data_IF_578725166065
#
_entry.id   IF_578725166065
#
_cell.length_a   1.000
_cell.length_b   1.000
_cell.length_c   1.000
_cell.angle_alpha   90.00
_cell.angle_beta   90.00
_cell.angle_gamma   90.00
#
_symmetry.space_group_name_H-M   'P 1'
#
loop_
_entity.id
_entity.type
_entity.pdbx_description
1 polymer ?
#
# COMPACT_ATOMS: atom_id res chain seq x y z
N UNK A 1 -25.88 34.78 4.21
CA UNK A 1 -24.93 34.68 3.44
C UNK A 1 -24.36 33.34 3.60
N UNK A 2 -25.23 31.94 3.38
CA UNK A 2 -24.40 30.45 4.21
C UNK A 2 -23.66 30.36 3.78
N UNK A 3 -22.24 30.78 3.92
CA UNK A 3 -21.13 29.86 3.66
C UNK A 3 -21.24 28.38 3.67
N UNK A 4 -21.90 27.63 2.26
CA UNK A 4 -21.91 26.34 2.42
C UNK A 4 -20.34 26.09 2.79
N UNK A 5 -20.06 24.68 3.57
CA UNK A 5 -18.61 24.40 4.04
C UNK A 5 -18.35 23.09 2.46
N UNK A 6 -17.91 24.20 2.09
CA UNK A 6 -17.43 23.12 0.62
C UNK A 6 -16.85 21.90 0.77
N UNK A 7 -16.33 21.61 1.84
CA UNK A 7 -15.51 21.13 2.32
C UNK A 7 -16.52 19.28 3.06
N UNK A 8 -17.61 20.10 3.55
CA UNK A 8 -18.37 19.08 4.13
C UNK A 8 -19.47 18.54 3.37
N UNK A 9 -19.78 19.59 2.02
CA UNK A 9 -20.42 18.80 0.89
C UNK A 9 -19.70 17.66 -0.21
N UNK A 10 -18.66 17.96 0.20
CA UNK A 10 -18.09 17.15 -0.86
C UNK A 10 -17.95 15.83 -0.07
N UNK A 11 -17.58 15.81 1.05
CA UNK A 11 -17.60 14.35 2.27
C UNK A 11 -18.86 13.81 2.07
N UNK A 12 -19.90 14.71 2.31
CA UNK A 12 -21.51 14.19 2.35
C UNK A 12 -21.69 13.34 1.15
N UNK A 13 -21.24 14.13 -0.03
CA UNK A 13 -21.12 13.41 -1.02
C UNK A 13 -20.60 12.40 -1.88
N UNK A 14 -18.81 12.44 -0.95
CA UNK A 14 -18.19 11.04 -1.21
C UNK A 14 -19.02 9.81 -0.18
N UNK A 15 -19.18 10.14 0.78
CA UNK A 15 -20.10 9.22 1.57
C UNK A 15 -21.00 8.27 0.85
N UNK A 16 -22.11 9.35 1.04
CA UNK A 16 -23.43 9.10 0.36
C UNK A 16 -22.78 8.32 -1.09
N UNK A 17 -22.25 8.75 -2.18
CA UNK A 17 -22.22 8.39 -3.79
C UNK A 17 -20.76 6.77 -3.08
N UNK A 18 -19.93 6.75 -2.18
CA UNK A 18 -19.43 5.48 -1.69
C UNK A 18 -20.25 4.58 -1.13
N UNK A 19 -21.09 4.68 -0.13
CA UNK A 19 -22.20 3.95 0.67
C UNK A 19 -23.24 3.37 -0.53
N UNK A 20 -23.78 4.35 -1.46
CA UNK A 20 -24.47 3.65 -2.69
C UNK A 20 -24.12 3.03 -3.21
N UNK A 21 -23.28 3.02 -4.25
CA UNK A 21 -22.02 2.36 -5.16
C UNK A 21 -21.87 0.85 -4.40
N UNK A 22 -21.82 0.95 -2.86
CA UNK A 22 -20.96 -0.34 -2.60
C UNK A 22 -21.94 -1.38 -1.61
N UNK A 23 -23.22 -0.40 -0.79
CA UNK A 23 -24.54 -0.81 -0.53
C UNK A 23 -25.42 -1.54 -1.70
N UNK A 24 -25.19 -0.91 -2.82
CA UNK A 24 -26.13 -1.51 -4.39
C UNK A 24 -25.14 -2.74 -4.58
N UNK A 25 -24.18 -2.95 -4.30
CA UNK A 25 -23.37 -4.50 -4.56
C UNK A 25 -23.54 -4.44 -6.20
N UNK A 26 -23.54 -2.99 -7.05
CA UNK A 26 -23.24 -3.18 -8.27
C UNK A 26 -21.70 -3.36 -9.04
N UNK A 27 -20.93 -3.32 -7.65
CA UNK A 27 -19.04 -3.81 -8.06
C UNK A 27 -18.84 -4.90 -7.19
N UNK A 28 -18.83 -5.79 -7.29
CA UNK A 28 -17.87 -6.91 -6.43
C UNK A 28 -17.40 -6.42 -4.72
N UNK A 29 -17.52 -6.66 -4.02
CA UNK A 29 -17.08 -6.62 -2.58
C UNK A 29 -15.87 -7.24 -2.40
N UNK A 30 -15.16 -6.84 -1.44
CA UNK A 30 -13.87 -6.82 -0.97
C UNK A 30 -14.18 -8.11 0.07
N UNK A 31 -12.88 -8.74 -0.23
CA UNK A 31 -12.74 -10.21 0.91
C UNK A 31 -13.96 -11.07 0.50
N UNK A 32 -14.91 -11.57 -0.35
CA UNK A 32 -15.66 -12.28 -1.22
C UNK A 32 -15.33 -13.76 -1.25
N UNK A 33 -14.14 -14.29 -0.65
CA UNK A 33 -13.16 -15.60 -0.33
C UNK A 33 -12.97 -16.01 1.19
N UNK A 34 -13.62 -15.01 2.10
CA UNK A 34 -12.89 -15.15 3.48
C UNK A 34 -11.68 -14.42 3.53
N UNK A 35 -11.18 -15.56 5.20
CA UNK A 35 -10.11 -14.61 5.36
C UNK A 35 -8.64 -15.14 4.97
N UNK A 36 -9.06 -16.08 4.12
CA UNK A 36 -7.77 -17.22 3.17
C UNK A 36 -6.70 -18.26 4.46
N UNK A 37 -7.78 -18.30 5.04
CA UNK A 37 -6.80 -20.19 5.53
C UNK A 37 -5.54 -20.28 5.78
N UNK A 38 -4.71 -20.99 5.76
CA UNK A 38 -3.19 -21.02 6.29
C UNK A 38 -2.51 -20.13 5.89
N UNK A 39 -3.01 -18.90 4.47
CA UNK A 39 -2.20 -17.70 4.05
C UNK A 39 -2.13 -17.07 5.15
N UNK A 40 -3.00 -16.72 5.86
CA UNK A 40 -3.28 -16.28 7.24
C UNK A 40 -2.72 -15.98 8.25
N UNK A 41 -3.09 -17.63 8.41
CA UNK A 41 -2.04 -17.96 9.57
C UNK A 41 -0.96 -17.78 9.50
N UNK A 42 0.05 -17.84 8.43
CA UNK A 42 1.99 -17.52 8.18
C UNK A 42 1.51 -16.70 8.20
N UNK A 43 0.77 -15.83 7.91
CA UNK A 43 1.15 -13.73 7.64
C UNK A 43 1.03 -13.36 9.58
N UNK A 44 -0.17 -13.67 9.89
CA UNK A 44 0.28 -13.55 11.29
C UNK A 44 1.10 -13.70 12.24
N UNK A 45 1.57 -14.97 12.09
CA UNK A 45 2.78 -15.51 12.94
C UNK A 45 4.10 -14.99 11.63
N UNK A 46 4.37 -14.71 10.94
CA UNK A 46 5.39 -13.33 10.23
C UNK A 46 5.47 -12.39 10.84
N UNK A 47 4.31 -11.90 11.06
CA UNK A 47 4.05 -10.16 11.44
C UNK A 47 4.73 -10.29 13.08
N UNK A 48 3.69 -11.35 14.03
CA UNK A 48 4.26 -11.51 15.10
C UNK A 48 5.87 -11.91 15.79
N UNK A 49 6.00 -12.70 15.05
CA UNK A 49 7.69 -12.64 14.92
C UNK A 49 8.69 -11.53 14.67
N UNK A 50 7.93 -10.52 13.78
CA UNK A 50 8.79 -9.11 13.54
C UNK A 50 8.30 -8.03 14.79
N UNK A 51 7.37 -8.01 15.40
CA UNK A 51 7.16 -6.92 16.74
C UNK A 51 7.84 -6.86 17.70
N UNK A 52 8.51 -8.13 18.01
CA UNK A 52 9.44 -8.67 19.18
C UNK A 52 10.63 -8.32 19.01
N UNK A 53 11.60 -8.17 17.60
CA UNK A 53 12.88 -7.95 17.01
C UNK A 53 12.81 -6.73 16.26
N UNK A 54 11.85 -5.92 15.63
CA UNK A 54 12.21 -4.81 15.25
C UNK A 54 13.27 -3.79 16.20
N UNK A 55 13.21 -3.69 17.04
CA UNK A 55 14.46 -2.89 18.46
C UNK A 55 15.65 -3.85 17.50
N UNK A 56 16.30 -3.17 16.67
CA UNK A 56 18.00 -3.96 16.36
C UNK A 56 17.58 -4.79 14.80
N UNK A 57 16.50 -5.16 14.37
CA UNK A 57 17.24 -5.79 13.04
C UNK A 57 17.22 -5.03 11.55
N UNK A 58 18.44 -4.28 11.50
CA UNK A 58 18.77 -3.49 10.53
C UNK A 58 19.58 -4.15 9.61
N UNK A 59 18.60 -5.60 9.58
CA UNK A 59 18.68 -6.29 8.36
C UNK A 59 18.89 -5.60 6.67
N UNK A 60 20.22 -5.33 5.85
CA UNK A 60 19.76 -5.34 4.61
C UNK A 60 19.12 -6.09 3.88
N UNK A 61 18.17 -5.36 2.92
CA UNK A 61 17.31 -5.35 1.75
C UNK A 61 17.99 -6.61 0.58
N UNK A 62 17.32 -7.76 0.66
CA UNK A 62 18.24 -8.25 -1.07
C UNK A 62 18.30 -7.53 -2.01
N UNK A 63 19.76 -8.37 -2.02
CA UNK A 63 19.69 -7.57 -3.58
C UNK A 63 19.13 -8.14 -4.81
N UNK A 64 18.74 -7.21 -5.85
CA UNK A 64 17.21 -8.00 -6.69
C UNK A 64 18.44 -7.43 -8.29
N UNK A 65 17.97 -8.20 -8.85
CA UNK A 65 18.63 -7.64 -10.26
C UNK A 65 17.98 -7.46 -11.46
N UNK A 66 17.39 -6.08 -11.69
CA UNK A 66 16.20 -5.87 -12.51
C UNK A 66 16.91 -6.20 -13.80
N UNK A 67 15.78 -6.51 -14.70
CA UNK A 67 16.01 -6.38 -16.15
C UNK A 67 15.46 -5.74 -16.94
N UNK A 68 16.00 -4.79 -17.41
CA UNK A 68 15.45 -3.45 -18.09
C UNK A 68 15.50 -3.54 -19.62
N UNK A 69 13.72 -3.04 -20.13
CA UNK A 69 13.46 -2.73 -21.82
C UNK A 69 13.52 -1.16 -21.79
N UNK A 70 14.58 -0.92 -22.47
CA UNK A 70 13.94 0.82 -22.79
C UNK A 70 12.68 0.76 -23.29
N UNK A 71 11.44 1.54 -22.49
CA UNK A 71 9.97 1.87 -23.33
C UNK A 71 10.47 3.21 -24.56
N UNK A 72 11.24 4.32 -23.90
CA UNK A 72 10.92 5.60 -24.31
C UNK A 72 12.28 6.29 -23.84
N UNK A 73 13.03 7.38 -24.67
CA UNK A 73 14.18 7.63 -24.17
C UNK A 73 14.19 8.98 -25.64
N UNK A 74 14.44 10.51 -24.78
CA UNK A 74 14.60 11.77 -25.45
C UNK A 74 16.62 11.81 -25.40
N UNK A 75 16.53 12.91 -25.27
CA UNK A 75 18.35 13.26 -25.12
C UNK A 75 18.06 13.67 -23.46
N UNK A 76 17.31 14.04 -22.99
CA UNK A 76 17.38 14.56 -21.42
C UNK A 76 17.06 13.54 -20.46
N UNK A 77 16.37 12.44 -21.29
CA UNK A 77 15.20 11.47 -19.96
C UNK A 77 14.98 10.39 -20.75
N UNK A 78 15.19 8.85 -20.10
CA UNK A 78 14.89 7.77 -20.69
C UNK A 78 13.92 6.89 -19.50
N UNK A 79 12.90 5.97 -20.48
CA UNK A 79 11.90 5.74 -19.30
C UNK A 79 12.26 4.39 -19.79
N UNK A 80 12.29 3.15 -18.92
CA UNK A 80 12.38 1.91 -18.83
C UNK A 80 11.58 1.43 -18.21
N UNK A 81 10.94 -0.29 -18.38
CA UNK A 81 10.03 -1.04 -17.78
C UNK A 81 10.85 -2.22 -17.40
N UNK A 82 11.54 -3.08 -16.09
CA UNK A 82 12.12 -3.91 -15.18
C UNK A 82 11.43 -4.53 -14.72
N UNK A 83 11.74 -6.15 -15.01
CA UNK A 83 11.36 -7.14 -14.37
C UNK A 83 12.25 -7.64 -13.27
N UNK A 84 11.68 -8.15 -12.29
CA UNK A 84 13.07 -8.83 -10.86
C UNK A 84 11.94 -9.69 -10.48
N UNK A 85 12.62 -11.07 -9.66
CA UNK A 85 12.08 -11.71 -8.94
C UNK A 85 11.66 -11.21 -7.62
N UNK A 86 10.55 -11.50 -7.02
CA UNK A 86 10.22 -10.68 -5.45
C UNK A 86 10.82 -11.07 -4.71
N UNK A 87 11.82 -10.35 -3.63
CA UNK A 87 12.74 -10.43 -2.67
C UNK A 87 11.84 -11.32 -1.08
N UNK A 88 11.05 -11.71 -1.60
CA UNK A 88 10.21 -12.37 -0.83
C UNK A 88 10.92 -14.32 -0.08
N UNK A 89 11.06 -14.06 1.00
CA UNK A 89 11.06 -15.44 1.24
C UNK A 89 9.87 -16.29 0.45
N UNK A 90 10.59 -18.22 0.39
CA UNK A 90 10.39 -19.26 -0.33
C UNK A 90 8.35 -19.35 0.25
N UNK A 91 8.85 -19.57 2.16
CA UNK A 91 7.49 -19.16 2.98
C UNK A 91 6.18 -18.12 1.61
N UNK A 92 6.28 -16.97 1.64
CA UNK A 92 5.77 -15.69 1.71
C UNK A 92 5.36 -16.16 0.10
N UNK A 93 6.24 -16.46 -0.75
CA UNK A 93 6.49 -16.54 -2.04
C UNK A 93 5.52 -17.67 -2.46
N UNK A 94 4.94 -18.41 -1.69
CA UNK A 94 4.11 -20.00 -1.53
C UNK A 94 2.72 -19.58 -1.66
N UNK A 95 2.82 -18.63 -0.77
CA UNK A 95 1.27 -17.67 -0.36
C UNK A 95 1.17 -16.80 -1.58
N UNK A 96 1.66 -16.12 -2.37
CA UNK A 96 1.54 -15.41 -3.49
C UNK A 96 0.92 -15.86 -4.55
N UNK A 97 0.01 -15.23 -5.30
CA UNK A 97 -0.44 -15.35 -6.73
C UNK A 97 0.92 -15.52 -7.29
N UNK A 98 0.47 -16.95 -8.27
CA UNK A 98 2.15 -16.81 -9.33
C UNK A 98 2.61 -15.52 -10.31
N UNK A 99 1.00 -14.84 -10.62
CA UNK A 99 1.25 -13.52 -11.46
C UNK A 99 2.21 -12.46 -10.67
N UNK A 100 2.36 -12.82 -9.55
CA UNK A 100 2.96 -11.72 -8.43
C UNK A 100 4.15 -12.34 -7.93
N UNK A 101 4.14 -12.96 -8.61
CA UNK A 101 6.08 -13.80 -7.87
C UNK A 101 6.98 -12.62 -8.60
N UNK A 102 7.21 -11.97 -10.04
CA UNK A 102 7.36 -11.38 -10.50
C UNK A 102 7.41 -9.74 -10.17
N UNK A 103 8.12 -8.85 -10.04
CA UNK A 103 8.16 -7.36 -9.58
C UNK A 103 8.43 -6.81 -10.90
N UNK A 104 7.15 -5.87 -10.75
CA UNK A 104 7.35 -5.07 -12.17
C UNK A 104 7.41 -3.51 -11.91
N UNK A 105 8.18 -2.83 -12.25
CA UNK A 105 8.63 -1.57 -12.30
C UNK A 105 8.87 -1.03 -13.36
N UNK A 106 8.45 0.27 -13.44
CA UNK A 106 8.46 1.35 -14.59
C UNK A 106 9.84 2.55 -13.92
N UNK A 107 10.63 2.96 -14.25
CA UNK A 107 11.63 3.82 -13.83
C UNK A 107 12.18 4.84 -14.94
N UNK A 108 11.71 6.38 -14.80
CA UNK A 108 11.35 7.92 -15.43
C UNK A 108 13.29 8.47 -15.03
N UNK A 109 14.15 8.60 -15.71
CA UNK A 109 15.38 8.59 -15.34
C UNK A 109 16.15 9.75 -16.26
N UNK A 110 16.60 11.35 -15.62
CA UNK A 110 17.48 11.98 -15.77
C UNK A 110 18.58 10.94 -16.67
N UNK A 111 19.10 11.88 -18.17
CA UNK A 111 20.48 11.29 -18.76
C UNK A 111 21.61 12.26 -18.44
N UNK A 112 21.24 13.01 -18.43
CA UNK A 112 22.61 14.43 -18.32
C UNK A 112 23.17 14.58 -16.95
N UNK A 113 23.01 13.84 -16.10
CA UNK A 113 22.99 14.28 -14.03
C UNK A 113 23.71 12.59 -14.45
N UNK A 114 25.24 13.17 -13.61
CA UNK A 114 25.79 11.20 -13.04
C UNK A 114 24.67 10.93 -11.35
N UNK A 115 24.14 9.56 -11.91
CA UNK A 115 23.02 9.18 -10.56
C UNK A 115 23.92 9.64 -9.01
N UNK A 116 25.34 9.81 -8.89
CA UNK A 116 25.54 10.24 -7.56
C UNK A 116 25.01 11.53 -7.10
N UNK A 117 24.63 12.68 -8.19
CA UNK A 117 23.71 14.16 -8.00
C UNK A 117 22.75 13.87 -8.25
N UNK A 118 22.08 12.89 -8.66
CA UNK A 118 20.50 12.81 -8.87
C UNK A 118 19.80 11.91 -7.48
N UNK A 119 18.37 12.21 -7.59
CA UNK A 119 17.56 11.81 -6.33
C UNK A 119 16.95 10.61 -6.75
N UNK A 120 16.58 9.32 -6.48
CA UNK A 120 15.22 8.86 -6.86
C UNK A 120 14.10 8.41 -5.94
N UNK A 121 13.11 8.71 -6.29
CA UNK A 121 11.71 8.40 -5.59
C UNK A 121 10.94 7.05 -5.99
N UNK A 122 10.91 6.32 -5.32
CA UNK A 122 10.02 4.88 -5.47
C UNK A 122 8.54 5.35 -5.17
N UNK A 123 7.35 5.23 -5.96
CA UNK A 123 6.22 5.55 -5.98
C UNK A 123 5.07 4.50 -5.72
N UNK A 124 4.74 4.22 -4.86
CA UNK A 124 3.71 2.94 -4.76
C UNK A 124 2.37 3.43 -4.73
N UNK A 125 1.75 2.41 -5.42
CA UNK A 125 0.28 1.99 -5.54
C UNK A 125 -0.83 2.20 -4.44
N UNK A 126 -1.61 3.22 -4.68
CA UNK A 126 -3.00 3.24 -3.76
C UNK A 126 -4.19 2.35 -3.97
N UNK A 127 -5.15 1.55 -3.42
CA UNK A 127 -6.42 0.89 -3.80
C UNK A 127 -6.61 1.10 -4.98
N UNK A 128 -6.47 0.39 -5.75
CA UNK A 128 -6.85 0.48 -7.44
C UNK A 128 -6.10 0.96 -8.47
N UNK A 129 -4.85 1.49 -7.87
CA UNK A 129 -4.10 2.18 -9.20
C UNK A 129 -2.99 0.84 -9.71
N UNK A 130 -3.48 0.20 -10.87
CA UNK A 130 -3.27 -0.46 -11.16
C UNK A 130 -1.85 -0.64 -12.16
N UNK A 131 -1.29 0.66 -13.01
CA UNK A 131 -0.23 0.61 -13.68
C UNK A 131 0.78 1.18 -13.21
N UNK A 132 1.30 1.74 -14.09
CA UNK A 132 2.62 3.26 -13.80
C UNK A 132 2.04 4.40 -14.26
N UNK A 133 0.80 4.46 -15.07
CA UNK A 133 0.87 5.27 -15.77
C UNK A 133 0.48 6.92 -15.07
N UNK A 134 -0.21 6.31 -13.71
CA UNK A 134 -1.08 7.76 -13.15
C UNK A 134 0.48 8.12 -11.86
N UNK A 135 0.73 7.65 -11.77
CA UNK A 135 2.33 7.77 -11.01
C UNK A 135 3.52 8.68 -12.09
N UNK A 136 3.60 7.95 -13.19
CA UNK A 136 4.29 8.30 -14.19
C UNK A 136 4.36 10.38 -14.42
N UNK A 137 3.18 9.79 -14.45
CA UNK A 137 2.73 11.86 -14.88
C UNK A 137 3.06 12.80 -13.43
N UNK A 138 3.16 12.01 -12.60
CA UNK A 138 4.00 12.99 -11.85
C UNK A 138 5.41 12.90 -11.47
N UNK A 139 6.33 12.36 -12.58
CA UNK A 139 7.74 12.38 -12.84
C UNK A 139 7.87 13.28 -13.64
N UNK A 140 7.37 13.76 -14.40
CA UNK A 140 7.88 14.86 -15.39
C UNK A 140 8.40 16.09 -14.68
N UNK A 141 7.79 16.81 -13.92
CA UNK A 141 7.86 17.81 -13.19
C UNK A 141 9.65 17.72 -12.51
N UNK A 142 9.49 16.70 -11.85
CA UNK A 142 10.67 15.72 -11.44
C UNK A 142 11.88 15.63 -11.62
N UNK A 143 12.06 15.15 -12.92
CA UNK A 143 12.88 15.42 -13.92
C UNK A 143 13.88 16.85 -14.15
N UNK A 144 13.07 17.46 -14.02
CA UNK A 144 13.50 19.05 -14.34
C UNK A 144 14.33 19.58 -12.95
N UNK A 145 13.98 18.52 -11.54
CA UNK A 145 15.13 18.77 -10.41
C UNK A 145 15.84 17.76 -10.38
N UNK A 146 16.29 16.85 -11.06
CA UNK A 146 17.24 15.86 -11.34
C UNK A 146 16.38 14.79 -10.01
N UNK A 147 15.43 14.69 -10.25
CA UNK A 147 14.96 13.50 -9.53
C UNK A 147 14.03 12.55 -10.70
N UNK A 148 14.82 11.36 -10.31
CA UNK A 148 14.07 9.99 -11.33
C UNK A 148 12.96 9.68 -10.71
N UNK A 149 11.81 9.29 -10.79
CA UNK A 149 10.97 8.31 -10.55
C UNK A 149 11.05 7.22 -11.18
N UNK A 150 10.31 5.98 -10.33
CA UNK A 150 10.47 4.83 -9.81
C UNK A 150 8.95 4.00 -9.58
N UNK A 151 8.62 3.46 -10.46
CA UNK A 151 7.36 3.16 -9.81
C UNK A 151 6.80 1.63 -9.93
N UNK A 152 6.66 1.20 -8.77
CA UNK A 152 6.24 -0.21 -8.65
C UNK A 152 5.41 -0.67 -8.57
N UNK A 153 4.50 -1.25 -9.69
CA UNK A 153 3.34 -2.29 -9.53
C UNK A 153 3.16 -3.20 -8.67
N UNK A 154 2.22 -2.81 -7.67
CA UNK A 154 1.96 -3.54 -6.58
C UNK A 154 1.51 -5.22 -7.06
N UNK A 155 1.88 -6.13 -6.09
CA UNK A 155 0.95 -7.27 -5.89
C UNK A 155 -0.24 -7.22 -6.18
N UNK A 156 -1.02 -8.39 -6.91
CA UNK A 156 -2.42 -8.05 -6.79
C UNK A 156 -3.12 -7.32 -7.74
N UNK A 157 -2.49 -6.13 -8.87
CA UNK A 157 -2.31 -5.16 -9.87
C UNK A 157 -1.89 -5.33 -10.89
N UNK A 158 -2.47 -4.79 -12.06
CA UNK A 158 -1.80 -4.53 -13.35
C UNK A 158 -1.94 -6.12 -14.17
N UNK A 159 -0.76 -6.16 -14.26
CA UNK A 159 -0.41 -7.63 -15.45
C UNK A 159 0.24 -8.67 -13.93
N UNK A 160 0.01 -8.04 -12.28
CA UNK A 160 0.39 -9.13 -11.32
C UNK A 160 -1.09 -9.55 -10.69
N UNK A 161 -1.94 -9.07 -11.09
CA UNK A 161 -3.67 -9.70 -10.41
C UNK A 161 -4.00 -10.83 -10.93
N UNK A 162 -4.37 -11.80 -9.89
CA UNK A 162 -4.43 -13.00 -10.39
C UNK A 162 -6.15 -12.75 -11.39
N UNK A 163 -6.12 -13.77 -12.09
CA UNK A 163 -7.33 -14.13 -13.10
C UNK A 163 -8.65 -14.06 -12.67
N UNK A 164 -9.09 -14.59 -11.42
CA UNK A 164 -10.24 -14.62 -10.84
C UNK A 164 -10.96 -12.91 -9.81
N UNK A 165 -9.56 -12.16 -9.72
CA UNK A 165 -10.41 -11.19 -9.46
C UNK A 165 -10.20 -10.10 -9.60
N UNK A 166 -11.73 -9.31 -9.81
CA UNK A 166 -12.06 -8.38 -10.53
C UNK A 166 -11.60 -7.15 -10.50
N UNK A 167 -10.81 -5.81 -10.49
CA UNK A 167 -10.29 -4.76 -10.66
C UNK A 167 -9.35 -4.54 -9.29
N UNK A 168 -9.52 -3.80 -7.91
CA UNK A 168 -8.43 -3.79 -6.86
C UNK A 168 -9.55 -4.62 -5.83
N UNK A 169 -10.19 -5.31 -5.84
CA UNK A 169 -11.24 -6.10 -4.87
C UNK A 169 -10.77 -7.93 -4.73
N UNK A 170 -9.58 -7.67 -3.89
CA UNK A 170 -9.24 -8.46 -3.26
C UNK A 170 -9.83 -9.77 -2.77
N UNK A 171 -9.69 -10.91 -2.89
CA UNK A 171 -10.41 -11.96 -2.77
C UNK A 171 -10.65 -12.86 -1.18
N UNK A 172 -9.43 -12.32 -0.66
CA UNK A 172 -9.55 -12.60 0.69
C UNK A 172 -8.65 -11.41 1.59
N UNK A 173 -8.79 -11.62 2.97
CA UNK A 173 -8.13 -10.80 3.65
C UNK A 173 -6.50 -10.86 3.92
N UNK A 174 -6.29 -12.14 3.86
CA UNK A 174 -4.86 -12.46 3.71
C UNK A 174 -4.20 -11.77 2.59
N UNK A 175 -4.91 -11.97 1.47
CA UNK A 175 -4.22 -11.04 -0.07
C UNK A 175 -3.77 -9.53 0.26
N UNK A 176 -4.58 -8.78 1.19
CA UNK A 176 -4.35 -7.85 1.45
C UNK A 176 -2.96 -7.27 2.47
N UNK A 177 -2.91 -8.59 3.36
CA UNK A 177 -1.64 -8.41 4.16
C UNK A 177 -0.49 -9.13 3.24
N UNK A 178 -0.92 -9.96 2.21
CA UNK A 178 0.71 -10.26 1.42
C UNK A 178 0.97 -9.55 0.17
N UNK A 179 -0.07 -8.08 -0.04
CA UNK A 179 0.36 -7.11 -0.81
C UNK A 179 1.13 -6.12 -0.14
N UNK A 180 0.53 -6.00 0.56
CA UNK A 180 1.34 -4.82 1.36
C UNK A 180 2.84 -5.24 1.78
N UNK A 181 2.78 -6.61 2.50
CA UNK A 181 4.03 -7.07 2.54
C UNK A 181 5.11 -7.42 1.41
N UNK A 182 4.63 -7.67 0.19
CA UNK A 182 5.48 -7.80 -1.01
C UNK A 182 5.76 -6.44 -1.69
N UNK A 183 4.93 -5.84 -1.32
CA UNK A 183 4.93 -4.39 -1.44
C UNK A 183 6.09 -3.47 -0.93
N UNK A 184 6.07 -3.74 0.41
CA UNK A 184 7.30 -3.29 1.67
C UNK A 184 8.55 -4.11 0.97
N UNK A 185 8.86 -5.34 1.29
CA UNK A 185 10.09 -5.68 0.36
C UNK A 185 10.57 -5.60 -0.93
N UNK A 186 10.01 -5.38 -1.67
CA UNK A 186 10.17 -5.15 -2.94
C UNK A 186 10.76 -3.28 -3.31
N UNK A 187 9.53 -3.07 -2.31
CA UNK A 187 10.45 -1.47 -2.41
C UNK A 187 11.80 -1.00 -1.83
N UNK A 188 12.22 -1.57 -0.13
CA UNK A 188 12.88 -1.73 0.39
C UNK A 188 14.27 -2.22 -0.92
N UNK A 189 14.12 -3.07 -1.43
CA UNK A 189 15.17 -3.75 -2.09
C UNK A 189 15.30 -3.00 -3.50
N UNK A 190 14.38 -2.43 -4.34
CA UNK A 190 14.81 -1.27 -5.09
C UNK A 190 15.46 0.16 -4.73
N UNK A 191 15.05 0.62 -3.24
CA UNK A 191 15.90 1.72 -2.73
C UNK A 191 17.37 0.97 -2.32
N UNK A 192 17.94 -0.15 -2.37
CA UNK A 192 18.66 -0.66 -1.84
C UNK A 192 19.81 -0.83 -3.39
N UNK A 193 18.87 -1.56 -4.09
CA UNK A 193 19.51 -1.42 -5.25
C UNK A 193 19.94 0.09 -5.89
N UNK A 194 19.03 0.85 -5.75
CA UNK A 194 19.39 2.38 -6.33
C UNK A 194 20.45 3.13 -5.45
N UNK A 195 20.82 2.80 -3.92
CA UNK A 195 22.27 2.80 -3.49
C UNK A 195 23.27 2.25 -3.87
N UNK A 196 23.16 1.01 -3.53
CA UNK A 196 24.15 -0.08 -3.97
C UNK A 196 25.03 -0.14 -5.22
N UNK A 197 23.86 -0.09 -6.33
CA UNK A 197 24.06 -0.80 -7.68
C UNK A 197 23.98 0.46 -9.19
N UNK A 198 22.66 1.06 -8.76
CA UNK A 198 22.68 2.50 -9.76
C UNK A 198 23.48 3.90 -9.25
N UNK A 199 23.54 3.37 -7.45
CA UNK A 199 24.72 4.80 -6.99
C UNK A 199 23.35 6.30 -7.10
N UNK A 200 22.35 5.97 -6.87
CA UNK A 200 21.84 7.40 -6.35
C UNK A 200 22.03 7.98 -5.60
N UNK A 201 22.15 9.53 -5.13
CA UNK A 201 22.90 10.06 -3.70
C UNK A 201 22.08 10.41 -3.12
N UNK A 202 20.30 10.58 -3.31
CA UNK A 202 19.35 10.69 -2.46
C UNK A 202 18.73 9.56 -2.98
N UNK A 203 17.42 9.04 -1.70
CA UNK A 203 17.02 7.87 -2.07
C UNK A 203 15.30 8.53 -1.20
N UNK A 204 13.85 8.11 -1.77
CA UNK A 204 12.90 8.90 -1.27
C UNK A 204 11.84 7.70 -1.80
N UNK A 205 10.76 7.52 -0.66
CA UNK A 205 9.04 6.40 -0.72
C UNK A 205 8.09 7.37 -0.77
N UNK A 206 7.28 7.16 -1.94
CA UNK A 206 5.88 7.59 -1.87
C UNK A 206 4.67 7.08 -2.00
N UNK A 207 3.42 7.21 -1.23
CA UNK A 207 2.82 6.85 -1.87
C UNK A 207 0.91 7.44 -1.50
N UNK A 208 0.08 6.93 -2.08
CA UNK A 208 -1.55 7.35 -1.88
C UNK A 208 -2.07 6.96 -1.04
N UNK A 209 -2.69 6.82 0.01
CA UNK A 209 -3.35 5.74 0.76
C UNK A 209 -3.24 5.32 1.17
N UNK A 210 -3.57 3.52 0.70
CA UNK A 210 -3.15 2.37 0.94
C UNK A 210 -1.41 2.24 0.23
N UNK A 211 -0.81 2.84 -0.76
CA UNK A 211 0.49 3.09 -0.93
C UNK A 211 1.06 4.16 -0.14
N UNK A 212 0.36 4.93 0.82
CA UNK A 212 1.18 5.78 1.98
C UNK A 212 1.59 5.10 2.81
N UNK A 213 0.47 3.82 3.34
CA UNK A 213 0.96 3.48 4.75
C UNK A 213 2.06 2.48 3.68
N UNK A 214 2.53 1.93 3.11
CA UNK A 214 2.92 1.03 2.97
C UNK A 214 4.39 1.92 2.60
N UNK A 215 4.43 3.15 2.36
CA UNK A 215 5.70 4.34 2.02
C UNK A 215 6.31 4.68 3.70
N UNK A 216 5.66 4.34 4.47
CA UNK A 216 5.92 4.93 5.78
C UNK A 216 6.47 3.99 6.69
N UNK A 217 5.75 2.70 6.06
CA UNK A 217 6.27 1.41 6.84
C UNK A 217 8.03 1.02 6.14
N UNK A 218 7.82 1.51 4.82
CA UNK A 218 9.29 1.48 3.62
C UNK A 218 10.11 1.76 4.37
N UNK A 219 10.06 3.70 4.64
CA UNK A 219 10.42 4.32 5.78
C UNK A 219 11.50 3.90 6.88
N UNK A 220 10.42 3.42 7.67
CA UNK A 220 10.48 3.08 9.18
C UNK A 220 11.82 1.81 8.79
N UNK A 221 11.18 0.80 8.07
CA UNK A 221 12.39 -0.31 8.37
C UNK A 221 13.43 -0.11 7.28
N UNK A 222 13.58 0.68 6.85
CA UNK A 222 14.99 1.11 5.54
C UNK A 222 16.30 1.05 6.99
N UNK A 223 17.42 0.43 6.51
CA UNK A 223 18.63 0.53 7.56
C UNK A 223 19.32 2.01 7.15
N UNK A 224 18.93 2.58 6.39
CA UNK A 224 19.62 4.03 5.97
C UNK A 224 18.54 5.32 5.87
N UNK A 225 18.90 6.55 5.98
CA UNK A 225 17.94 7.57 5.79
C UNK A 225 17.25 7.20 4.54
N UNK A 226 16.27 7.53 4.09
CA UNK A 226 15.29 7.65 3.09
C UNK A 226 14.01 9.00 3.85
N UNK A 227 14.19 9.69 2.42
CA UNK A 227 12.69 10.51 2.62
C UNK A 227 11.47 10.02 2.30
N UNK A 228 10.65 10.63 3.26
CA UNK A 228 9.37 9.51 3.17
C UNK A 228 8.43 10.17 3.13
N UNK A 229 7.19 10.24 2.50
CA UNK A 229 6.40 11.09 1.85
C UNK A 229 4.81 9.92 1.65
N UNK A 230 4.52 9.77 3.10
CA UNK A 230 2.84 9.57 3.20
C UNK A 230 1.40 10.42 2.43
N UNK A 231 1.21 10.03 1.22
CA UNK A 231 0.05 11.12 1.20
C UNK A 231 -1.20 10.79 1.58
N UNK A 232 -2.07 11.12 1.96
CA UNK A 232 -3.35 11.19 2.85
C UNK A 232 -3.68 9.68 2.81
N UNK A 233 -2.43 9.17 3.64
CA UNK A 233 -2.56 7.83 4.37
C UNK A 233 -3.23 7.76 5.82
N UNK A 234 -3.93 6.44 5.93
CA UNK A 234 -4.48 6.13 7.29
C UNK A 234 -3.29 5.87 7.74
N UNK A 235 -3.56 5.58 9.63
CA UNK A 235 -2.31 5.12 10.05
C UNK A 235 -2.30 3.87 9.74
N UNK A 236 -3.62 2.45 9.85
CA UNK A 236 -4.01 1.44 9.13
C UNK A 236 -4.89 1.07 8.50
N UNK A 237 -4.91 0.29 7.78
CA UNK A 237 -6.53 -0.87 7.18
C UNK A 237 -7.25 -0.85 7.87
N UNK A 238 -7.31 -0.77 9.31
CA UNK A 238 -8.10 -0.47 9.78
C UNK A 238 -9.31 0.53 9.91
N UNK A 239 -9.05 1.95 9.81
CA UNK A 239 -9.40 2.73 9.51
C UNK A 239 -10.07 2.93 8.02
N UNK A 240 -9.50 2.23 6.79
CA UNK A 240 -10.12 1.95 5.37
C UNK A 240 -11.42 1.04 6.12
N UNK A 241 -10.99 -0.34 6.60
CA UNK A 241 -12.54 -1.64 6.24
C UNK A 241 -13.32 -1.59 7.43
N UNK A 242 -12.66 -1.21 8.64
CA UNK A 242 -13.80 -0.79 9.51
C UNK A 242 -14.25 0.19 10.02
N UNK A 243 -14.12 1.20 9.96
CA UNK A 243 -14.56 2.78 10.19
C UNK A 243 -15.01 3.66 9.09
N UNK A 244 -14.14 3.22 8.24
CA UNK A 244 -14.49 4.34 7.17
C UNK A 244 -15.45 3.57 5.39
N UNK A 245 -15.09 4.29 4.90
CA UNK A 245 -16.17 3.81 2.67
C UNK A 245 -15.75 2.24 2.92
N UNK A 246 -14.75 1.72 3.04
CA UNK A 246 -14.16 0.50 1.94
C UNK A 246 -15.12 -0.08 3.51
N UNK A 247 -16.10 -0.51 4.15
CA UNK A 247 -16.79 -1.43 5.23
C UNK A 247 -17.76 -1.59 4.58
N UNK A 248 -18.14 -0.49 3.69
CA UNK A 248 -19.75 -1.01 3.30
C UNK A 248 -19.51 -1.90 1.71
N UNK A 249 -17.99 -1.79 1.75
CA UNK A 249 -17.35 -2.73 0.32
C UNK A 249 -17.13 -4.04 1.04
N UNK A 250 -16.94 -4.03 1.87
CA UNK A 250 -16.19 -5.19 2.43
C UNK A 250 -17.93 -6.69 2.71
N UNK A 251 -17.23 -7.96 2.25
CA UNK A 251 -18.04 -9.49 2.02
C UNK A 251 -18.17 -9.63 4.13
N UNK A 252 -18.76 -8.88 4.59
CA UNK A 252 -19.04 -9.31 6.04
C UNK A 252 -19.29 -10.30 6.21
N UNK A 253 -20.39 -11.05 5.60
CA UNK A 253 -21.10 -12.41 5.40
C UNK A 253 -20.62 -13.29 5.08
N UNK A 254 -19.69 -13.15 3.92
CA UNK A 254 -18.56 -14.08 3.76
C UNK A 254 -17.59 -14.45 4.29
N UNK A 255 -17.22 -13.37 5.52
CA UNK A 255 -15.97 -13.95 6.53
C UNK A 255 -16.74 -14.49 7.64
N UNK A 256 -17.94 -13.98 7.99
CA UNK A 256 -18.61 -14.83 9.03
C UNK A 256 -18.49 -16.33 8.67
N UNK A 257 -19.33 -16.62 7.45
CA UNK A 257 -19.35 -18.42 6.82
C UNK A 257 -18.23 -18.68 6.81
N UNK A 258 -17.40 -18.11 6.55
CA UNK A 258 -15.51 -19.05 6.39
C UNK A 258 -15.41 -19.04 7.89
N UNK A 259 -15.76 -18.48 8.92
CA UNK A 259 -15.32 -18.41 9.95
C UNK A 259 -16.61 -20.13 10.51
N UNK A 260 -17.50 -19.51 10.68
CA UNK A 260 -18.22 -20.62 11.05
C UNK A 260 -18.60 -22.00 10.47
N UNK A 261 -17.61 -22.34 9.46
CA UNK A 261 -17.11 -23.59 8.89
C UNK A 261 -16.19 -24.44 9.62
N UNK A 262 -15.70 -23.15 10.43
CA UNK A 262 -13.97 -23.56 11.38
C UNK A 262 -14.64 -24.36 12.68
N UNK A 263 -15.35 -22.72 13.28
CA UNK A 263 -15.77 -22.86 15.17
C UNK A 263 -17.23 -22.52 15.03
N UNK A 264 -17.99 -22.21 16.15
CA UNK A 264 -19.02 -22.23 16.29
C UNK A 264 -19.23 -20.91 15.84
N UNK A 265 -20.66 -20.64 15.41
CA UNK A 265 -21.72 -19.45 15.04
C UNK A 265 -20.96 -18.31 15.46
N UNK A 266 -20.43 -17.04 14.65
CA UNK A 266 -19.89 -16.06 15.68
C UNK A 266 -20.67 -15.11 14.66
N UNK A 267 -21.16 -13.62 16.02
CA UNK A 267 -21.78 -12.98 15.35
C UNK A 267 -20.86 -11.66 14.14
N UNK A 268 -21.64 -11.22 13.96
CA UNK A 268 -21.11 -9.76 12.69
C UNK A 268 -19.71 -9.02 13.43
N UNK A 269 -20.41 -8.60 14.80
CA UNK A 269 -19.33 -7.76 15.47
C UNK A 269 -18.24 -8.43 15.92
N UNK A 270 -18.50 -9.62 16.43
CA UNK A 270 -17.08 -10.78 16.56
C UNK A 270 -16.41 -10.69 15.47
N UNK A 271 -16.74 -10.66 14.10
CA UNK A 271 -15.94 -11.21 12.94
C UNK A 271 -15.41 -9.54 12.48
N UNK A 272 -15.90 -8.81 13.05
CA UNK A 272 -15.85 -7.34 12.89
C UNK A 272 -14.30 -6.97 13.79
N UNK A 273 -14.53 -7.26 15.15
CA UNK A 273 -13.41 -7.58 16.08
C UNK A 273 -12.17 -8.20 15.43
N UNK A 274 -11.93 -9.07 14.78
CA UNK A 274 -11.13 -9.90 14.11
C UNK A 274 -10.55 -9.83 13.21
N UNK A 275 -11.81 -8.85 12.55
CA UNK A 275 -10.94 -7.73 11.58
C UNK A 275 -9.97 -6.86 11.49
N UNK A 276 -10.69 -6.04 12.91
CA UNK A 276 -9.74 -5.09 13.18
C UNK A 276 -8.16 -5.64 13.80
N UNK A 277 -8.53 -6.76 15.10
CA UNK A 277 -7.03 -7.57 15.51
C UNK A 277 -6.51 -7.57 14.22
N UNK A 278 -6.83 -8.54 12.75
CA UNK A 278 -5.85 -8.89 11.74
C UNK A 278 -5.36 -7.47 10.75
N UNK A 279 -6.17 -6.32 11.00
CA UNK A 279 -6.20 -5.35 10.24
C UNK A 279 -4.85 -4.36 10.63
N UNK A 280 -4.99 -4.31 12.24
CA UNK A 280 -4.35 -4.11 13.27
C UNK A 280 -2.42 -4.06 13.22
N UNK A 281 -2.25 -5.47 12.29
CA UNK A 281 -0.71 -5.84 11.95
C UNK A 281 -0.01 -4.33 10.86
N UNK A 282 -1.27 -3.99 10.41
CA UNK A 282 -1.11 -2.31 9.34
C UNK A 282 -1.02 -1.37 10.17
N UNK A 283 -0.46 -1.18 11.08
CA UNK A 283 -0.38 0.10 12.31
C UNK A 283 0.29 0.92 12.04
N UNK A 284 1.33 2.01 11.28
CA UNK A 284 2.13 2.55 11.21
C UNK A 284 2.99 3.15 12.53
N UNK A 285 2.05 2.71 13.38
CA UNK A 285 2.82 3.61 14.53
C UNK A 285 3.39 2.64 15.68
N UNK A 286 3.15 1.09 15.40
CA UNK A 286 3.96 -0.01 15.41
C UNK A 286 4.94 -0.47 15.38
N UNK A 287 5.85 0.27 13.97
CA UNK A 287 6.84 0.22 13.49
C UNK A 287 7.89 1.16 13.66
N UNK A 288 8.79 1.07 13.65
CA UNK A 288 10.19 1.71 14.50
C UNK A 288 9.76 3.40 13.82
N UNK A 289 10.80 4.46 14.57
CA UNK A 289 10.56 5.77 14.04
C UNK A 289 11.77 5.59 12.51
N UNK A 290 11.95 5.98 11.77
CA UNK A 290 12.66 5.87 10.41
C UNK A 290 13.74 6.97 11.36
N UNK A 291 14.60 6.58 10.53
CA UNK A 291 16.41 6.68 10.72
C UNK A 291 16.67 8.27 10.69
N UNK A 292 15.84 8.94 9.53
CA UNK A 292 16.00 10.64 9.75
C UNK A 292 14.52 11.31 9.74
N UNK A 293 13.54 11.45 10.72
CA UNK A 293 12.25 11.83 11.03
C UNK A 293 12.09 13.51 10.36
N UNK A 294 13.40 14.54 10.50
CA UNK A 294 13.17 15.27 9.68
C UNK A 294 13.01 15.30 7.93
N UNK A 295 13.36 14.01 7.83
CA UNK A 295 12.93 13.58 6.16
C UNK A 295 11.85 12.79 5.58
N UNK A 296 10.69 13.60 6.78
CA UNK A 296 9.36 13.15 6.68
C UNK A 296 8.37 13.86 6.54
N UNK A 297 7.35 14.03 5.37
CA UNK A 297 6.35 15.05 4.98
C UNK A 297 5.01 14.09 5.20
N UNK A 298 4.43 14.37 5.87
CA UNK A 298 2.93 13.83 6.00
C UNK A 298 1.79 14.82 5.55
N UNK A 299 1.32 13.97 4.53
CA UNK A 299 0.09 14.87 4.19
C UNK A 299 -0.89 14.52 4.87
N UNK A 300 -1.62 15.09 5.77
CA UNK A 300 -3.20 14.17 6.14
C UNK A 300 -4.61 15.21 5.73
N UNK A 301 -5.47 14.43 5.85
CA UNK A 301 -6.78 15.48 6.09
C UNK A 301 -6.78 15.79 7.18
N UNK A 302 -7.42 16.97 7.68
CA UNK A 302 -7.48 17.57 8.63
C UNK A 302 -8.90 17.50 9.44
N UNK A 303 -9.65 16.69 8.95
CA UNK A 303 -10.81 16.42 9.82
C UNK A 303 -11.08 15.21 9.43
N UNK A 304 -11.45 13.90 10.39
CA UNK A 304 -11.63 12.56 9.79
C UNK A 304 -12.62 12.13 11.18
N UNK A 305 -13.49 12.89 11.62
CA UNK A 305 -14.48 12.43 12.51
C UNK A 305 -15.63 13.50 12.46
N UNK A 306 -16.52 12.54 12.20
CA UNK A 306 -17.91 12.62 12.47
C UNK A 306 -18.68 11.63 14.07
N UNK A 307 -18.46 12.81 15.14
CA UNK A 307 -19.73 11.95 16.12
C UNK A 307 -20.95 12.90 15.70
N UNK A 308 -21.33 12.03 15.13
CA UNK A 308 -22.65 11.71 15.25
C UNK A 308 -23.47 11.76 16.35
N UNK A 309 -23.86 13.13 16.98
CA UNK A 309 -24.48 13.42 17.49
C UNK A 309 -25.76 12.44 18.04
N UNK A 310 -25.63 11.32 18.60
CA UNK A 310 -27.22 10.60 19.08
C UNK A 310 -26.75 11.71 20.55
N UNK A 311 -28.24 12.51 20.03
CA UNK A 311 -29.26 12.87 21.50
C UNK A 311 -30.42 14.26 20.96
N UNK A 312 -30.90 13.88 19.79
CA UNK A 312 -32.55 14.41 20.16
C UNK A 312 -32.96 13.95 21.21
N UNK A 313 -32.78 14.58 22.44
CA UNK A 313 -34.06 14.71 23.02
C UNK A 313 -33.82 16.05 23.77
N UNK A 314 -34.56 17.41 23.48
CA UNK A 314 -35.96 18.00 24.65
C UNK A 314 -36.04 18.64 25.79
N UNK A 315 -36.27 19.90 25.47
CA UNK A 315 -36.27 20.55 26.87
C UNK A 315 -35.19 21.39 26.41
#
# INVERSE_FOLDING_TARGET
MVTVNIGMLHYILDHVYGAFVHRTKITPPFFSRGWGGTKLELLERLISQLFPEVEGQNWPPSLIQPIWRTVWETQNACLREGVFRTPCGEQLLSALPPESHNARVAFLVPKDVPPQKMACVVHLAGTGDHTFERRLRLGGPLLKQNIATMVLESPFYGQRRPMLQRGAKLLCVSDLLLLGRATIEEARSLLYWLDSEAGFGKMGVCGLSMGGVHAAMVGSLHPTPVATLPFLSPHSAVVAFCEGILKHATAWEALREDLAAKEAAMTLEEVRERMRNVLSLTDVTRFPIPKNPNAIIFVAATVSTISLSDNMDVA
#
